data_IF_458380829755
#
_entry.id   IF_458380829755
#
_cell.length_a   1.000
_cell.length_b   1.000
_cell.length_c   1.000
_cell.angle_alpha   90.00
_cell.angle_beta   90.00
_cell.angle_gamma   90.00
#
_symmetry.space_group_name_H-M   'P 1'
#
loop_
_entity.id
_entity.type
_entity.pdbx_description
1 polymer ?
#
# COMPACT_ATOMS: atom_id res chain seq x y z
N UNK A 1 -12.58 8.92 4.78
CA UNK A 1 -11.58 8.43 4.20
C UNK A 1 -10.47 9.18 4.29
N UNK A 2 -8.93 8.57 4.26
CA UNK A 2 -8.10 8.81 4.66
C UNK A 2 -6.79 8.16 3.69
N UNK A 3 -5.69 8.46 2.64
CA UNK A 3 -5.00 7.97 1.94
C UNK A 3 -3.97 7.08 2.24
N UNK A 4 -3.48 5.88 1.97
CA UNK A 4 -2.45 4.38 3.10
C UNK A 4 -2.23 4.40 1.72
N UNK A 5 -1.13 3.44 2.15
CA UNK A 5 -0.71 2.40 0.89
C UNK A 5 -0.59 0.88 2.07
N UNK A 6 -0.85 -0.13 0.92
CA UNK A 6 -0.82 -1.37 1.30
C UNK A 6 0.11 -1.72 1.95
N UNK A 7 0.72 -2.38 2.94
CA UNK A 7 2.20 -2.72 3.58
C UNK A 7 2.26 -4.31 3.33
N UNK A 8 3.51 -4.81 2.55
CA UNK A 8 3.69 -6.41 2.62
C UNK A 8 3.90 -6.78 4.23
N UNK A 9 3.18 -7.83 4.84
CA UNK A 9 3.90 -8.48 5.65
C UNK A 9 4.79 -8.52 6.58
N UNK A 10 5.93 -8.99 5.65
CA UNK A 10 7.46 -9.28 6.07
C UNK A 10 7.98 -7.45 5.93
N UNK A 11 7.25 -6.73 5.98
CA UNK A 11 7.40 -4.84 5.99
C UNK A 11 7.46 -4.22 7.29
N UNK A 12 6.03 -4.99 7.99
CA UNK A 12 5.15 -4.41 8.85
C UNK A 12 6.33 -4.58 10.50
N UNK A 13 5.96 -3.70 11.47
CA UNK A 13 6.75 -3.39 12.24
C UNK A 13 5.87 -4.91 13.44
N UNK A 14 6.39 -5.50 14.35
CA UNK A 14 6.29 -6.51 15.00
C UNK A 14 5.10 -6.32 16.01
N UNK A 15 4.82 -5.25 16.65
CA UNK A 15 3.84 -5.07 16.99
C UNK A 15 2.63 -5.02 16.24
N UNK A 16 2.37 -4.33 14.95
CA UNK A 16 1.27 -4.82 14.36
C UNK A 16 0.98 -6.01 13.58
N UNK A 17 1.87 -6.58 13.53
CA UNK A 17 1.74 -8.02 13.42
C UNK A 17 1.13 -9.18 14.11
N UNK A 18 1.69 -8.83 15.48
CA UNK A 18 0.99 -9.40 15.98
C UNK A 18 -0.58 -9.09 16.51
N UNK A 19 -1.41 -7.86 16.18
CA UNK A 19 -2.25 -7.24 16.29
C UNK A 19 -3.68 -8.40 15.60
N UNK A 20 -4.91 -8.96 16.18
CA UNK A 20 -5.65 -9.63 15.88
C UNK A 20 -5.86 -8.87 14.72
N UNK A 21 -6.35 -9.92 13.03
CA UNK A 21 -6.70 -10.12 12.32
C UNK A 21 -7.57 -11.01 11.39
N UNK A 22 -8.03 -10.85 10.51
CA UNK A 22 -8.83 -11.82 9.91
C UNK A 22 -8.20 -11.96 8.31
N UNK A 23 -8.63 -13.13 7.93
CA UNK A 23 -8.57 -13.65 6.24
C UNK A 23 -9.34 -12.30 5.83
N UNK A 24 -8.41 -12.35 4.70
CA UNK A 24 -9.19 -11.20 3.48
C UNK A 24 -8.69 -9.44 4.18
N UNK A 25 -8.15 -9.42 5.12
CA UNK A 25 -7.57 -7.76 5.83
C UNK A 25 -6.29 -7.60 5.05
N UNK A 26 -6.09 -6.72 5.11
CA UNK A 26 -4.65 -6.48 4.60
C UNK A 26 -4.05 -5.26 5.33
N UNK A 27 -2.50 -5.29 5.95
CA UNK A 27 -2.38 -4.30 6.42
C UNK A 27 -1.57 -2.97 5.61
N UNK A 28 -2.36 -1.46 6.19
CA UNK A 28 -2.52 -0.60 5.65
C UNK A 28 -1.72 0.10 6.64
N UNK A 29 -0.71 1.28 6.11
CA UNK A 29 -0.18 2.14 6.69
C UNK A 29 -0.77 3.62 5.94
N UNK A 30 -1.30 4.43 6.73
CA UNK A 30 -2.23 5.51 6.62
C UNK A 30 -1.28 7.03 6.28
N UNK A 31 -0.96 7.86 5.31
CA UNK A 31 0.03 8.90 5.07
C UNK A 31 -0.07 9.91 6.11
N UNK A 32 0.77 10.45 6.29
CA UNK A 32 1.12 11.97 7.32
C UNK A 32 0.58 11.61 8.82
N UNK A 33 0.16 10.65 9.21
CA UNK A 33 0.11 9.87 10.72
C UNK A 33 0.88 8.58 10.85
N UNK A 34 1.52 8.58 9.54
CA UNK A 34 2.32 6.76 9.75
C UNK A 34 1.75 5.90 10.58
N UNK A 35 0.09 5.69 10.94
CA UNK A 35 -0.38 4.35 11.62
C UNK A 35 -0.22 3.53 10.97
N UNK A 36 -0.28 2.84 11.41
CA UNK A 36 -0.22 1.41 10.77
C UNK A 36 -2.06 0.64 11.17
N UNK A 37 -2.87 -0.11 10.46
CA UNK A 37 -3.97 -0.83 10.92
C UNK A 37 -4.15 -2.01 9.84
N UNK A 38 -5.27 -2.84 10.20
CA UNK A 38 -5.47 -3.91 9.42
C UNK A 38 -7.01 -3.74 9.01
N UNK A 39 -7.39 -3.69 7.69
CA UNK A 39 -8.36 -3.11 6.99
C UNK A 39 -8.70 -4.43 6.08
N UNK A 40 -10.50 -4.31 5.74
CA UNK A 40 -10.75 -5.26 4.64
C UNK A 40 -10.79 -4.74 3.54
N UNK A 41 -10.78 -5.58 2.29
CA UNK A 41 -10.48 -5.29 0.91
C UNK A 41 -11.71 -4.51 0.44
N UNK A 42 -13.22 -4.55 1.31
CA UNK A 42 -13.96 -3.66 0.79
C UNK A 42 -14.11 -1.95 1.54
N UNK A 43 -13.16 -1.88 1.88
CA UNK A 43 -13.13 -0.55 2.55
C UNK A 43 -11.85 0.33 1.61
N UNK A 44 -10.95 -0.25 1.09
CA UNK A 44 -9.76 -0.38 0.26
C UNK A 44 -10.25 0.09 -1.15
N UNK A 45 -9.95 1.39 -1.41
CA UNK A 45 -10.17 1.81 -3.42
C UNK A 45 -9.06 2.19 -3.87
N UNK A 46 -8.83 1.59 -5.07
CA UNK A 46 -7.47 2.03 -5.70
C UNK A 46 -7.15 3.92 -5.80
N UNK A 47 -6.00 3.82 -5.60
CA UNK A 47 -6.30 5.82 -5.47
C UNK A 47 -5.63 6.29 -6.76
N UNK A 48 -6.47 7.10 -6.92
CA UNK A 48 -6.53 7.86 -8.65
C UNK A 48 -6.52 9.37 -8.35
N UNK A 49 -5.54 9.86 -9.27
CA UNK A 49 -5.05 11.21 -9.30
C UNK A 49 -6.37 12.29 -8.75
N UNK A 50 -7.22 12.11 -9.84
CA UNK A 50 -8.46 12.78 -10.13
C UNK A 50 -9.68 12.84 -8.72
N UNK A 51 -9.16 12.12 -7.57
CA UNK A 51 -9.79 12.63 -6.18
C UNK A 51 -9.45 13.33 -5.26
N UNK A 52 -8.74 14.34 -5.83
CA UNK A 52 -8.07 15.84 -5.34
C UNK A 52 -9.31 16.37 -4.44
N UNK A 53 -10.62 15.92 -4.24
CA UNK A 53 -12.02 16.32 -3.59
C UNK A 53 -12.07 16.23 -2.79
N UNK A 54 -11.27 15.88 -1.35
CA UNK A 54 -12.26 15.57 0.09
C UNK A 54 -12.74 16.41 0.68
N UNK A 55 -13.97 16.87 0.88
CA UNK A 55 -14.28 18.30 1.22
C UNK A 55 -14.39 18.81 2.30
N UNK A 56 -13.38 18.19 3.10
CA UNK A 56 -13.17 18.10 4.44
C UNK A 56 -13.22 19.49 5.00
N UNK A 57 -14.51 19.99 5.93
CA UNK A 57 -14.43 20.99 6.84
C UNK A 57 -14.26 21.61 7.91
N UNK A 58 -13.55 22.16 8.41
CA UNK A 58 -12.89 23.54 9.05
C UNK A 58 -11.62 22.81 9.41
N UNK A 59 -10.93 23.97 10.07
CA UNK A 59 -9.39 24.29 10.37
C UNK A 59 -8.89 23.25 11.75
N UNK A 60 -8.97 21.92 11.73
CA UNK A 60 -8.39 21.34 12.98
C UNK A 60 -6.80 20.83 12.37
N UNK A 61 -6.26 20.26 13.20
CA UNK A 61 -4.78 19.71 13.06
C UNK A 61 -4.35 18.50 12.35
N UNK A 62 -5.73 17.54 12.41
CA UNK A 62 -6.22 16.27 11.36
C UNK A 62 -6.40 16.89 10.09
N UNK A 63 -6.76 18.05 9.76
CA UNK A 63 -6.86 18.10 8.38
C UNK A 63 -5.46 18.70 8.15
N UNK A 64 -4.78 19.13 8.77
CA UNK A 64 -3.38 18.98 7.92
C UNK A 64 -2.39 18.42 7.69
N UNK A 65 -3.01 17.08 8.71
CA UNK A 65 -2.37 15.40 8.94
C UNK A 65 -2.69 15.16 7.51
N UNK A 66 -3.80 15.20 7.27
CA UNK A 66 -4.81 14.79 6.10
C UNK A 66 -4.33 15.60 4.71
N UNK A 67 -4.02 16.64 4.83
CA UNK A 67 -3.30 17.02 3.15
C UNK A 67 -1.95 17.03 3.33
N UNK A 68 -0.90 16.59 4.49
CA UNK A 68 0.03 16.26 4.18
C UNK A 68 0.04 14.94 3.48
N UNK A 69 -0.84 13.70 4.34
CA UNK A 69 -0.92 12.43 3.93
C UNK A 69 -1.23 12.39 2.40
N UNK A 70 -2.13 13.31 2.10
CA UNK A 70 -2.25 13.29 0.25
C UNK A 70 -1.11 13.65 -0.55
N UNK A 71 -0.32 14.72 -0.25
CA UNK A 71 1.09 15.04 -0.82
C UNK A 71 2.16 13.68 -0.54
N UNK A 72 2.14 13.24 0.31
CA UNK A 72 2.84 11.85 0.41
C UNK A 72 2.39 10.92 0.04
N UNK A 73 1.09 10.46 0.00
CA UNK A 73 0.34 9.42 -1.07
C UNK A 73 0.67 10.14 -2.67
N UNK A 74 0.96 10.91 -2.97
CA UNK A 74 0.98 11.53 -4.72
C UNK A 74 2.34 10.53 -5.26
N UNK A 75 3.34 11.55 -3.93
CA UNK A 75 4.91 11.12 -4.59
C UNK A 75 4.81 9.15 -4.19
N UNK A 76 3.96 9.01 -3.25
CA UNK A 76 4.45 7.67 -3.59
C UNK A 76 3.91 6.99 -4.47
N UNK A 77 2.50 7.24 -5.09
CA UNK A 77 2.31 6.32 -6.11
C UNK A 77 3.12 6.96 -7.21
N UNK A 78 3.54 8.16 -7.39
CA UNK A 78 4.27 8.01 -8.58
C UNK A 78 6.04 7.32 -8.43
N UNK A 79 6.13 7.30 -7.57
CA UNK A 79 7.59 6.31 -7.19
C UNK A 79 6.95 4.88 -7.67
N UNK A 80 5.79 3.87 -7.10
CA UNK A 80 5.22 2.95 -7.15
C UNK A 80 4.97 2.90 -8.88
N UNK A 81 4.36 3.88 -9.41
CA UNK A 81 4.17 3.66 -10.94
C UNK A 81 5.43 3.26 -11.85
N UNK A 82 6.76 4.42 -11.60
CA UNK A 82 7.55 4.18 -11.72
C UNK A 82 8.76 2.75 -11.89
N UNK A 83 8.37 2.14 -10.52
CA UNK A 83 8.87 0.95 -10.25
C UNK A 83 8.03 -0.15 -11.20
N UNK A 84 6.89 -0.06 -11.11
CA UNK A 84 6.13 -0.99 -11.96
C UNK A 84 6.89 -0.85 -13.59
N UNK A 85 7.10 0.22 -13.82
CA UNK A 85 7.01 0.45 -15.29
C UNK A 85 8.56 -0.33 -15.77
N UNK A 86 9.53 0.01 -14.30
CA UNK A 86 10.67 -0.56 -14.82
C UNK A 86 10.91 -2.45 -14.40
N UNK A 87 10.05 -2.12 -13.54
CA UNK A 87 9.43 -4.52 -13.57
C UNK A 87 9.04 -4.73 -15.30
N UNK A 88 8.44 -3.88 -15.40
CA UNK A 88 7.78 -4.44 -16.64
C UNK A 88 8.69 -4.62 -17.85
N UNK A 89 9.74 -3.61 -18.03
CA UNK A 89 11.01 -3.70 -19.05
C UNK A 89 12.17 -4.52 -18.69
N UNK A 90 12.02 -4.92 -17.35
CA UNK A 90 13.09 -6.22 -16.71
C UNK A 90 12.77 -7.32 -17.34
N UNK A 91 11.62 -7.61 -17.87
CA UNK A 91 11.04 -9.08 -18.47
C UNK A 91 12.53 -9.87 -18.16
N UNK A 92 12.18 -10.94 -16.70
CA UNK A 92 13.25 -11.76 -16.96
C UNK A 92 12.99 -13.19 -17.15
N UNK A 93 13.68 -13.21 -18.34
CA UNK A 93 13.04 -14.59 -18.89
C UNK A 93 12.85 -15.53 -18.00
N UNK A 94 11.87 -16.45 -17.95
CA UNK A 94 11.72 -17.36 -16.62
C UNK A 94 13.12 -18.58 -17.09
N UNK A 95 12.97 -19.03 -15.61
CA UNK A 95 14.29 -19.47 -15.86
C UNK A 95 14.25 -21.04 -16.81
N UNK A 96 14.68 -21.52 -17.49
CA UNK A 96 14.95 -22.61 -18.53
C UNK A 96 14.24 -23.70 -17.63
N UNK A 97 13.67 -24.46 -18.19
CA UNK A 97 12.83 -25.71 -17.69
C UNK A 97 13.98 -26.97 -17.41
N UNK A 98 14.08 -27.29 -15.81
CA UNK A 98 14.93 -28.43 -15.59
C UNK A 98 13.99 -29.71 -15.21
N UNK A 99 13.85 -30.70 -15.99
CA UNK A 99 12.92 -31.68 -15.52
C UNK A 99 13.94 -32.01 -14.51
N UNK A 100 12.97 -32.22 -13.25
CA UNK A 100 13.59 -33.42 -12.23
C UNK A 100 12.58 -35.05 -12.16
N UNK A 101 14.12 -35.64 -11.97
CA UNK A 101 13.78 -37.17 -11.81
C UNK A 101 13.46 -37.56 -10.70
N UNK A 102 12.23 -37.95 -10.27
CA UNK A 102 12.18 -38.81 -9.06
C UNK A 102 13.05 -39.94 -8.89
N UNK A 103 13.47 -40.40 -8.28
CA UNK A 103 13.77 -41.97 -8.66
C UNK A 103 12.73 -42.45 -7.32
N UNK A 104 11.81 -43.37 -7.54
CA UNK A 104 11.42 -44.36 -6.48
C UNK A 104 12.15 -45.31 -6.12
#
# INVERSE_FOLDING_TARGET
WWPAQIIHSSHLPQNVKKLKHYDGEFAVQFFGTHDYSWTHGGRVFQYVEDHKKVTAVKSDRLYKKFQQGLVEAAIAFDEYQKNRLSESLLDKKPEAYKHIQVCI
#
